data_IF_473908984227
#
_entry.id   IF_473908984227
#
_cell.length_a   1.000
_cell.length_b   1.000
_cell.length_c   1.000
_cell.angle_alpha   90.00
_cell.angle_beta   90.00
_cell.angle_gamma   90.00
#
_symmetry.space_group_name_H-M   'P 1'
#
loop_
_entity.id
_entity.type
_entity.pdbx_description
1 polymer ?
#
# COMPACT_ATOMS: atom_id res chain seq x y z
N UNK A 1 -50.06 19.67 21.98
CA UNK A 1 -48.63 20.07 21.39
C UNK A 1 -47.88 20.12 22.93
N UNK A 2 -47.64 18.50 23.41
CA UNK A 2 -46.42 18.40 24.19
C UNK A 2 -46.37 17.04 24.47
N UNK A 3 -46.23 16.71 23.34
CA UNK A 3 -45.27 14.95 23.35
C UNK A 3 -43.99 14.77 22.50
N UNK A 4 -43.60 16.08 21.66
CA UNK A 4 -42.53 16.31 21.09
C UNK A 4 -41.33 15.58 22.06
N UNK A 5 -41.10 16.18 22.91
CA UNK A 5 -39.84 16.30 24.23
C UNK A 5 -39.69 14.96 24.55
N UNK A 6 -40.33 13.98 24.93
CA UNK A 6 -40.65 13.13 25.29
C UNK A 6 -39.59 12.21 24.41
N UNK A 7 -40.43 12.18 23.06
CA UNK A 7 -39.47 11.02 22.25
C UNK A 7 -38.48 11.38 21.52
N UNK A 8 -37.85 12.92 21.67
CA UNK A 8 -36.84 13.15 21.17
C UNK A 8 -36.05 12.76 21.58
N UNK A 9 -35.64 13.45 23.55
CA UNK A 9 -35.11 13.39 23.90
C UNK A 9 -34.28 11.54 23.93
N UNK A 10 -34.87 10.75 24.75
CA UNK A 10 -34.13 9.20 24.69
C UNK A 10 -33.96 9.00 23.06
N UNK A 11 -34.17 9.71 22.02
CA UNK A 11 -33.46 9.46 20.79
C UNK A 11 -32.36 10.32 20.11
N UNK A 12 -32.35 11.67 21.09
CA UNK A 12 -31.44 12.17 20.83
C UNK A 12 -29.56 11.37 21.82
N UNK A 13 -30.17 11.23 22.61
CA UNK A 13 -29.18 10.27 23.77
C UNK A 13 -28.70 9.15 22.58
N UNK A 14 -29.52 8.36 22.36
CA UNK A 14 -29.12 7.36 21.57
C UNK A 14 -28.35 7.79 20.20
N UNK A 15 -28.97 8.59 19.74
CA UNK A 15 -27.58 9.15 18.66
C UNK A 15 -26.75 9.37 18.65
N UNK A 16 -26.78 9.94 20.31
CA UNK A 16 -25.34 10.63 20.55
C UNK A 16 -24.37 9.34 21.24
N UNK A 17 -25.13 8.82 21.92
CA UNK A 17 -23.60 7.40 22.50
C UNK A 17 -23.33 6.46 21.02
N UNK A 18 -24.36 6.54 19.91
CA UNK A 18 -24.07 6.17 18.55
C UNK A 18 -22.85 6.97 17.59
N UNK A 19 -22.86 8.26 17.82
CA UNK A 19 -21.62 9.00 17.72
C UNK A 19 -20.73 9.12 18.23
N UNK A 20 -20.65 8.76 19.68
CA UNK A 20 -19.53 8.40 19.96
C UNK A 20 -18.68 7.29 19.96
N UNK A 21 -19.59 6.10 19.76
CA UNK A 21 -18.89 4.95 19.30
C UNK A 21 -18.50 5.04 17.65
N UNK A 22 -18.81 5.39 16.99
CA UNK A 22 -18.15 5.61 15.40
C UNK A 22 -17.17 6.80 16.22
N UNK A 23 -17.14 7.64 16.72
CA UNK A 23 -16.26 8.65 16.73
C UNK A 23 -14.72 7.74 17.04
N UNK A 24 -15.14 7.10 17.99
CA UNK A 24 -13.77 6.35 19.07
C UNK A 24 -13.42 5.02 18.05
N UNK A 25 -14.32 4.66 16.89
CA UNK A 25 -13.72 3.94 15.47
C UNK A 25 -12.79 4.80 14.90
N UNK A 26 -13.29 5.86 14.59
CA UNK A 26 -12.06 6.32 13.52
C UNK A 26 -11.27 7.11 14.68
N UNK A 27 -11.37 7.47 15.39
CA UNK A 27 -9.44 7.73 16.32
C UNK A 27 -8.79 6.21 16.18
N UNK A 28 -9.24 5.59 16.55
CA UNK A 28 -8.64 4.22 16.80
C UNK A 28 -7.99 3.68 15.38
N UNK A 29 -9.22 4.18 14.12
CA UNK A 29 -8.39 3.80 12.56
C UNK A 29 -7.16 4.86 12.69
N UNK A 30 -7.18 5.73 12.99
CA UNK A 30 -6.47 6.95 12.57
C UNK A 30 -5.03 6.41 13.40
N UNK A 31 -5.36 6.62 14.39
CA UNK A 31 -3.66 5.57 15.22
C UNK A 31 -3.21 4.47 14.81
N UNK A 32 -3.59 3.92 14.35
CA UNK A 32 -2.95 2.73 13.18
C UNK A 32 -2.19 2.88 12.40
N UNK A 33 -2.88 4.04 11.48
CA UNK A 33 -1.98 4.33 10.09
C UNK A 33 -0.41 5.02 10.55
N UNK A 34 -0.45 5.47 11.53
CA UNK A 34 1.21 5.80 12.05
C UNK A 34 2.42 4.76 12.51
N UNK A 35 1.83 3.53 12.57
CA UNK A 35 2.86 2.75 12.76
C UNK A 35 3.21 1.85 11.00
N UNK A 36 2.42 2.05 10.51
CA UNK A 36 2.87 1.43 9.25
C UNK A 36 4.45 2.25 8.28
N UNK A 37 4.50 3.74 9.09
CA UNK A 37 5.88 3.93 8.65
C UNK A 37 7.10 3.68 8.92
N UNK A 38 7.17 2.79 8.88
CA UNK A 38 8.55 2.17 9.31
C UNK A 38 8.53 1.22 8.21
N UNK A 39 8.80 1.27 6.72
CA UNK A 39 9.83 1.04 5.65
C UNK A 39 10.59 1.79 5.83
N UNK A 40 12.07 1.05 6.57
CA UNK A 40 12.98 1.59 6.60
C UNK A 40 13.78 2.05 5.29
N UNK A 41 13.44 3.01 5.29
CA UNK A 41 14.66 4.15 3.80
C UNK A 41 15.73 4.68 4.52
N UNK A 42 16.55 3.09 4.59
CA UNK A 42 18.13 3.45 5.03
C UNK A 42 18.38 4.71 4.06
N UNK A 43 18.14 5.89 4.60
CA UNK A 43 18.92 7.00 4.16
C UNK A 43 20.11 7.78 3.78
N UNK A 44 21.45 6.41 4.89
CA UNK A 44 22.62 6.81 5.02
C UNK A 44 23.67 5.28 4.39
N UNK A 45 23.48 5.40 3.56
CA UNK A 45 24.97 5.02 3.10
C UNK A 45 25.22 5.20 1.27
N UNK A 46 26.11 6.38 0.39
CA UNK A 46 26.43 6.09 -0.78
C UNK A 46 27.48 5.48 -0.83
N UNK A 47 26.58 4.80 -1.65
CA UNK A 47 27.25 3.69 -2.63
C UNK A 47 26.29 3.78 -3.91
N UNK A 48 26.50 3.68 -5.00
CA UNK A 48 25.85 3.71 -6.25
C UNK A 48 25.37 2.38 -6.44
N UNK A 49 24.38 1.63 -6.33
CA UNK A 49 23.78 1.16 -7.47
C UNK A 49 23.41 -0.57 -6.81
N UNK A 50 22.05 0.12 -5.90
CA UNK A 50 21.06 -1.20 -5.84
C UNK A 50 20.03 -0.77 -5.96
N UNK A 51 19.45 -2.01 -7.01
CA UNK A 51 18.04 -1.87 -7.32
C UNK A 51 16.93 -2.36 -6.14
N UNK A 52 17.25 -3.56 -6.30
CA UNK A 52 16.19 -4.45 -5.34
C UNK A 52 17.32 -5.88 -5.31
N UNK A 53 17.60 -5.65 -3.50
CA UNK A 53 18.13 -6.63 -3.01
C UNK A 53 17.34 -7.40 -1.69
N UNK A 54 17.40 -8.35 -1.93
CA UNK A 54 16.80 -9.48 -0.96
C UNK A 54 17.56 -10.64 -0.03
N UNK A 55 17.89 -10.85 1.10
CA UNK A 55 18.96 -11.52 1.46
C UNK A 55 17.67 -12.79 2.20
N UNK A 56 17.52 -14.06 1.92
CA UNK A 56 17.12 -14.94 3.13
C UNK A 56 15.99 -14.32 3.52
N UNK A 57 15.17 -13.42 2.93
CA UNK A 57 13.53 -12.37 3.18
C UNK A 57 12.72 -13.37 3.69
N UNK A 58 11.80 -13.55 4.37
CA UNK A 58 10.59 -13.86 4.46
C UNK A 58 9.71 -12.90 4.82
N UNK A 59 8.50 -12.94 4.02
CA UNK A 59 7.36 -12.12 4.13
C UNK A 59 5.91 -12.83 4.68
N UNK A 60 5.15 -12.07 5.53
CA UNK A 60 3.89 -11.95 5.76
C UNK A 60 2.67 -11.15 5.34
N UNK A 61 1.70 -11.85 5.25
CA UNK A 61 0.60 -10.94 5.30
C UNK A 61 -0.19 -10.89 6.92
N UNK A 62 0.44 -10.29 7.42
CA UNK A 62 -0.13 -10.23 9.06
C UNK A 62 -0.16 -11.22 9.90
N UNK A 63 -0.46 -12.70 10.02
CA UNK A 63 -0.26 -14.14 10.83
C UNK A 63 0.18 -14.99 9.82
N UNK A 64 -0.01 -15.00 8.24
CA UNK A 64 0.49 -15.47 7.47
C UNK A 64 1.67 -15.72 6.79
N UNK A 65 2.47 -16.53 6.44
CA UNK A 65 3.72 -16.25 5.77
C UNK A 65 3.67 -16.90 4.40
N UNK A 66 3.71 -16.18 3.34
CA UNK A 66 3.41 -15.97 2.10
C UNK A 66 4.46 -16.06 1.44
N UNK A 67 6.03 -15.78 1.43
CA UNK A 67 7.13 -15.98 0.90
C UNK A 67 8.41 -16.14 2.26
N UNK A 68 9.04 -17.43 1.73
CA UNK A 68 10.00 -17.66 2.41
C UNK A 68 11.36 -17.54 2.28
N UNK A 69 12.20 -17.61 2.74
CA UNK A 69 14.04 -18.10 2.28
C UNK A 69 13.88 -17.03 1.10
N UNK A 70 13.95 -16.40 0.53
CA UNK A 70 13.63 -15.05 -0.80
C UNK A 70 15.35 -14.55 -0.66
N UNK A 71 15.64 -15.22 -1.82
CA UNK A 71 16.88 -14.50 -2.02
C UNK A 71 16.97 -13.73 -3.48
N UNK A 72 16.88 -12.98 -3.76
CA UNK A 72 16.54 -11.90 -5.17
C UNK A 72 17.47 -10.60 -4.86
N UNK A 73 18.86 -10.64 -6.03
CA UNK A 73 19.73 -9.09 -6.14
C UNK A 73 19.27 -8.76 -8.07
N UNK A 74 18.72 -7.58 -8.62
CA UNK A 74 18.47 -6.93 -9.42
C UNK A 74 19.29 -5.46 -9.77
N UNK A 75 19.89 -5.25 -10.08
CA UNK A 75 20.61 -4.30 -10.71
C UNK A 75 19.78 -3.38 -11.52
N UNK A 76 19.87 -2.06 -11.52
CA UNK A 76 18.96 -1.31 -12.08
C UNK A 76 19.56 -0.70 -13.84
N UNK A 77 18.47 -0.90 -14.27
CA UNK A 77 18.33 -0.63 -15.72
C UNK A 77 18.31 -2.15 -16.26
N UNK A 78 17.78 -3.27 -15.56
CA UNK A 78 17.37 -4.41 -15.66
C UNK A 78 16.24 -4.80 -15.80
N UNK A 79 16.14 -5.88 -16.94
CA UNK A 79 14.50 -6.22 -17.36
C UNK A 79 13.88 -7.64 -16.91
N UNK A 80 13.85 -7.34 -15.75
CA UNK A 80 13.50 -9.33 -14.62
C UNK A 80 12.01 -9.86 -15.31
N UNK A 81 11.90 -11.21 -15.53
CA UNK A 81 10.44 -11.50 -15.62
C UNK A 81 10.85 -12.54 -14.57
N UNK A 82 9.18 -12.79 -13.64
CA UNK A 82 8.92 -13.64 -13.05
C UNK A 82 8.13 -14.74 -13.59
N UNK A 83 7.84 -16.04 -13.55
CA UNK A 83 7.36 -16.76 -13.99
C UNK A 83 7.04 -17.84 -12.86
N UNK A 84 5.69 -18.69 -12.93
CA UNK A 84 5.32 -20.00 -12.24
C UNK A 84 3.75 -20.08 -11.82
N UNK A 85 3.63 -21.15 -11.55
CA UNK A 85 2.30 -21.57 -11.13
C UNK A 85 1.42 -20.58 -10.42
N UNK A 86 0.25 -20.44 -10.78
CA UNK A 86 -1.26 -19.80 -9.86
C UNK A 86 -0.63 -20.21 -8.36
N UNK A 87 -0.66 -19.28 -7.42
CA UNK A 87 -0.70 -19.57 -6.35
C UNK A 87 1.25 -19.49 -5.76
N UNK A 88 2.03 -19.20 -6.48
CA UNK A 88 3.71 -19.04 -6.26
C UNK A 88 3.80 -18.09 -5.98
N UNK A 89 3.19 -16.89 -5.40
CA UNK A 89 3.66 -15.81 -4.22
C UNK A 89 3.76 -14.50 -5.37
N UNK A 90 3.93 -14.90 -6.50
CA UNK A 90 4.32 -13.87 -7.51
C UNK A 90 3.50 -11.93 -7.51
N UNK A 91 2.33 -12.51 -6.93
CA UNK A 91 2.03 -11.23 -6.84
C UNK A 91 2.18 -10.62 -5.22
N UNK A 92 2.60 -11.38 -4.15
CA UNK A 92 2.85 -11.35 -3.14
C UNK A 92 3.97 -10.90 -3.04
N UNK A 93 5.17 -11.30 -4.35
CA UNK A 93 6.79 -11.04 -4.01
C UNK A 93 6.38 -9.40 -4.19
N UNK A 94 5.90 -8.80 -5.46
CA UNK A 94 5.43 -7.59 -6.01
C UNK A 94 5.06 -6.47 -4.56
N UNK A 95 4.00 -6.91 -4.12
CA UNK A 95 3.38 -6.27 -2.78
C UNK A 95 5.01 -6.35 -1.83
N UNK A 96 5.81 -7.04 -1.75
CA UNK A 96 6.84 -7.21 -0.78
C UNK A 96 7.97 -5.96 -1.77
N UNK A 97 7.91 -5.76 -2.31
CA UNK A 97 9.06 -4.91 -3.37
C UNK A 97 8.45 -4.00 -3.13
N UNK A 98 6.88 -3.74 -2.86
CA UNK A 98 6.44 -2.18 -2.95
C UNK A 98 6.57 -1.85 -1.33
N UNK A 99 6.57 -2.55 -0.27
CA UNK A 99 6.76 -2.82 0.88
C UNK A 99 5.29 -3.06 1.44
N UNK A 100 4.44 -3.52 1.12
CA UNK A 100 2.86 -3.82 1.79
C UNK A 100 3.10 -4.55 2.41
N UNK A 101 4.05 -5.74 2.17
CA UNK A 101 4.53 -6.93 3.17
C UNK A 101 4.87 -6.87 4.47
N UNK A 102 5.05 -7.76 6.06
CA UNK A 102 5.62 -7.26 6.54
C UNK A 102 7.03 -8.18 6.55
N UNK A 103 8.17 -7.87 6.95
CA UNK A 103 9.58 -8.35 6.86
C UNK A 103 9.82 -9.12 8.42
N UNK A 104 9.03 -10.50 8.09
CA UNK A 104 9.67 -11.44 9.33
C UNK A 104 11.19 -11.89 9.67
N UNK A 105 11.69 -11.85 8.95
CA UNK A 105 13.21 -12.67 8.79
C UNK A 105 14.23 -12.11 7.30
N UNK A 106 15.38 -12.06 7.71
CA UNK A 106 16.10 -11.75 6.63
C UNK A 106 16.50 -10.19 6.23
N UNK A 107 17.18 -9.88 5.11
CA UNK A 107 17.25 -8.67 4.71
C UNK A 107 16.38 -7.88 3.53
N UNK A 108 15.35 -6.84 3.82
CA UNK A 108 14.99 -6.55 2.20
C UNK A 108 15.51 -4.94 2.35
N UNK A 109 16.46 -4.71 0.89
CA UNK A 109 16.25 -3.43 0.66
C UNK A 109 16.12 -2.89 -1.12
N UNK A 110 14.99 -2.45 -1.27
CA UNK A 110 14.68 -1.48 -2.41
C UNK A 110 14.98 -0.15 -2.33
N UNK A 111 15.17 0.33 -3.29
CA UNK A 111 15.67 2.29 -3.87
C UNK A 111 15.01 2.08 -4.94
N UNK A 112 14.48 3.73 -4.85
CA UNK A 112 14.65 4.60 -5.72
C UNK A 112 12.81 4.90 -6.21
N UNK A 113 11.74 5.35 -7.13
CA UNK A 113 10.57 5.94 -7.39
C UNK A 113 9.60 4.38 -8.11
N UNK A 114 8.94 4.10 -7.82
CA UNK A 114 8.08 3.02 -7.55
C UNK A 114 7.23 3.43 -8.78
N UNK A 115 7.00 2.67 -9.78
CA UNK A 115 5.33 2.33 -11.24
C UNK A 115 4.63 1.09 -10.83
N UNK A 116 3.86 0.99 -10.84
CA UNK A 116 2.43 -0.08 -10.57
C UNK A 116 1.74 -0.16 -11.01
N UNK A 117 1.23 -1.50 -11.66
CA UNK A 117 0.48 -1.64 -12.35
C UNK A 117 -0.09 -2.76 -12.06
N UNK A 118 -1.25 -2.85 -11.89
CA UNK A 118 -1.78 -3.86 -10.88
C UNK A 118 -2.69 -4.97 -11.85
N UNK A 119 -2.95 -5.76 -11.44
CA UNK A 119 -3.59 -6.62 -12.14
C UNK A 119 -4.95 -6.53 -12.47
N UNK A 120 -5.85 -5.45 -11.81
CA UNK A 120 -7.00 -5.14 -11.86
C UNK A 120 -6.87 -3.39 -12.04
N UNK A 121 -7.03 -3.28 -13.01
CA UNK A 121 -6.70 -1.51 -13.34
C UNK A 121 -8.03 -0.69 -12.63
N UNK A 122 -7.01 0.36 -11.93
CA UNK A 122 -8.25 1.71 -11.37
C UNK A 122 -8.17 2.38 -12.52
N UNK A 123 -9.57 2.46 -12.59
CA UNK A 123 -9.81 3.61 -13.24
C UNK A 123 -11.36 4.60 -12.75
N UNK A 124 -10.31 6.09 -13.02
CA UNK A 124 -11.14 7.46 -12.40
C UNK A 124 -12.38 7.33 -13.29
N UNK A 125 -13.41 8.04 -12.92
CA UNK A 125 -14.19 8.25 -13.49
C UNK A 125 -14.68 10.12 -14.32
N UNK A 126 -13.56 9.80 -15.39
CA UNK A 126 -13.23 10.95 -15.53
C UNK A 126 -12.57 10.58 -17.19
N UNK A 127 -12.34 11.60 -18.37
CA UNK A 127 -11.62 10.98 -19.19
C UNK A 127 -10.63 10.34 -19.69
N UNK A 128 -10.29 9.58 -20.42
CA UNK A 128 -9.05 9.12 -20.80
C UNK A 128 -7.79 9.16 -20.89
N UNK A 129 -8.06 10.34 -21.19
CA UNK A 129 -6.57 11.58 -20.93
C UNK A 129 -6.35 11.65 -19.28
N UNK A 130 -7.20 11.68 -19.02
CA UNK A 130 -7.05 12.50 -17.47
C UNK A 130 -6.18 11.01 -16.37
N UNK A 131 -6.97 9.76 -16.92
CA UNK A 131 -6.65 8.56 -16.64
C UNK A 131 -5.26 8.03 -16.66
N UNK A 132 -4.93 8.66 -18.00
CA UNK A 132 -3.11 8.57 -18.42
C UNK A 132 -2.39 9.53 -17.53
N UNK A 133 -2.98 10.68 -17.65
CA UNK A 133 -2.19 11.62 -16.74
C UNK A 133 -2.29 11.45 -15.45
N UNK A 134 -2.79 10.56 -14.77
CA UNK A 134 -2.65 10.96 -13.05
C UNK A 134 -2.43 11.71 -12.28
N UNK A 135 -3.26 12.71 -12.65
CA UNK A 135 -3.34 13.54 -12.32
C UNK A 135 -2.11 14.76 -12.42
N UNK A 136 -1.03 14.33 -13.23
CA UNK A 136 -0.14 15.08 -14.15
C UNK A 136 -0.29 16.50 -14.99
N UNK A 137 0.23 17.78 -15.15
CA UNK A 137 -0.10 18.47 -15.86
C UNK A 137 0.25 17.67 -17.63
N UNK A 138 -0.73 18.03 -18.86
CA UNK A 138 -0.78 17.56 -20.05
C UNK A 138 0.88 17.79 -20.29
N UNK A 139 1.39 16.88 -20.94
CA UNK A 139 2.81 16.96 -21.92
C UNK A 139 2.63 16.43 -23.22
N UNK A 140 2.18 17.28 -24.26
CA UNK A 140 2.22 16.21 -25.89
C UNK A 140 3.30 15.71 -26.30
N UNK A 141 4.45 16.00 -26.20
CA UNK A 141 5.72 15.06 -26.62
C UNK A 141 5.46 13.62 -25.51
N UNK A 142 5.48 14.15 -24.69
CA UNK A 142 5.42 12.68 -23.28
C UNK A 142 4.31 11.70 -23.83
N UNK A 143 3.13 12.17 -24.44
CA UNK A 143 1.99 11.77 -24.55
C UNK A 143 1.83 10.72 -25.37
N UNK A 144 2.44 11.32 -26.67
CA UNK A 144 2.49 11.24 -27.81
C UNK A 144 3.69 9.97 -28.71
N UNK A 145 4.45 9.59 -27.18
CA UNK A 145 6.01 9.04 -27.65
C UNK A 145 5.61 7.58 -26.92
#
# INVERSE_FOLDING_TARGET
MRVSITNYLPVAIERFAEMLAASKRIDAFMRLTKIQEQITTDEQNETIGIGISMNNASFSWSETTCLNNLTINSEPGTLVGIVGPVGAGKSSLLSAILGEMTLVDGTSRVRGSFAYAVQSPWIFADTIRANILLGKPFDEQRYAS
#
